data_IF_655564037912
#
_entry.id   IF_655564037912
#
_cell.length_a   1.000
_cell.length_b   1.000
_cell.length_c   1.000
_cell.angle_alpha   90.00
_cell.angle_beta   90.00
_cell.angle_gamma   90.00
#
_symmetry.space_group_name_H-M   'P 1'
#
loop_
_entity.id
_entity.type
_entity.pdbx_description
1 polymer ?
#
# COMPACT_ATOMS: atom_id res chain seq x y z
N UNK A 1 0.34 -4.44 -32.50
CA UNK A 1 1.34 -5.66 -32.55
C UNK A 1 1.21 -5.81 -31.32
N UNK A 2 1.00 -7.28 -30.80
CA UNK A 2 0.90 -7.16 -29.13
C UNK A 2 2.25 -8.01 -29.13
N UNK A 3 3.41 -7.63 -28.06
CA UNK A 3 4.46 -8.58 -28.01
C UNK A 3 4.00 -10.10 -27.40
N UNK A 4 4.42 -10.84 -28.41
CA UNK A 4 4.75 -12.69 -27.83
C UNK A 4 5.23 -12.98 -26.02
N UNK A 5 3.79 -13.37 -25.57
CA UNK A 5 3.98 -13.45 -24.70
C UNK A 5 4.76 -14.93 -24.13
N UNK A 6 6.10 -15.11 -24.06
CA UNK A 6 7.21 -16.15 -23.83
C UNK A 6 6.13 -16.99 -22.81
N UNK A 7 5.66 -18.15 -22.92
CA UNK A 7 5.33 -18.99 -22.38
C UNK A 7 6.06 -18.70 -20.78
N UNK A 8 5.60 -18.48 -19.62
CA UNK A 8 5.74 -18.93 -18.66
C UNK A 8 5.25 -20.28 -18.08
N UNK A 9 6.87 -20.79 -17.88
CA UNK A 9 6.65 -22.12 -17.66
C UNK A 9 6.68 -21.84 -16.08
N UNK A 10 5.00 -22.05 -15.79
CA UNK A 10 4.67 -22.61 -14.01
C UNK A 10 5.89 -23.62 -13.67
N UNK A 11 6.54 -23.07 -12.64
CA UNK A 11 7.18 -24.57 -12.44
C UNK A 11 6.11 -24.89 -11.64
N UNK A 12 5.52 -26.14 -11.34
CA UNK A 12 5.12 -27.17 -10.74
C UNK A 12 5.50 -26.84 -9.23
N UNK A 13 5.16 -26.07 -8.35
CA UNK A 13 5.39 -26.63 -6.87
C UNK A 13 5.10 -27.78 -6.35
N UNK A 14 5.87 -28.71 -6.51
CA UNK A 14 5.21 -30.08 -6.59
C UNK A 14 5.10 -30.26 -4.81
N UNK A 15 4.15 -30.57 -4.45
CA UNK A 15 3.93 -30.29 -2.49
C UNK A 15 2.72 -29.63 -1.97
N UNK A 16 1.52 -29.28 -3.00
CA UNK A 16 0.72 -28.78 -2.97
C UNK A 16 -0.46 -30.23 -2.48
N UNK A 17 -0.65 -30.64 -1.28
CA UNK A 17 -2.08 -31.16 -0.74
C UNK A 17 -3.41 -30.12 -1.03
N UNK A 18 -4.09 -30.27 -2.29
CA UNK A 18 -5.43 -29.99 -2.52
C UNK A 18 -5.32 -29.05 -1.34
N UNK A 19 -6.40 -27.84 -1.64
CA UNK A 19 -6.52 -26.83 -0.38
C UNK A 19 -7.70 -27.63 0.36
N UNK A 20 -7.86 -27.41 1.49
CA UNK A 20 -9.62 -27.62 1.88
C UNK A 20 -10.79 -26.30 1.62
N UNK A 21 -10.34 -26.09 0.49
CA UNK A 21 -11.09 -25.10 0.10
C UNK A 21 -12.87 -25.70 -0.71
N UNK A 22 -13.76 -25.95 0.67
CA UNK A 22 -14.80 -26.56 0.66
C UNK A 22 -16.26 -25.84 -0.49
N UNK A 23 -15.65 -25.15 -1.49
CA UNK A 23 -16.50 -24.57 -1.79
C UNK A 23 -16.07 -24.21 -3.97
N UNK A 24 -17.08 -24.19 -4.38
CA UNK A 24 -16.68 -23.74 -6.16
C UNK A 24 -16.11 -22.55 -6.83
N UNK A 25 -14.74 -22.86 -6.44
CA UNK A 25 -14.03 -21.66 -6.74
C UNK A 25 -14.60 -20.89 -8.43
N UNK A 26 -14.68 -21.49 -9.33
CA UNK A 26 -15.27 -20.57 -10.86
C UNK A 26 -16.81 -19.95 -10.38
N UNK A 27 -17.06 -20.49 -9.55
CA UNK A 27 -18.94 -19.96 -9.41
C UNK A 27 -18.45 -18.94 -8.19
N UNK A 28 -17.91 -19.05 -7.04
CA UNK A 28 -17.19 -17.44 -6.51
C UNK A 28 -16.66 -16.67 -7.87
N UNK A 29 -15.61 -17.00 -8.43
CA UNK A 29 -14.94 -15.96 -9.15
C UNK A 29 -16.14 -15.25 -10.21
N UNK A 30 -17.01 -15.97 -10.50
CA UNK A 30 -18.16 -15.59 -11.24
C UNK A 30 -18.54 -14.38 -10.68
N UNK A 31 -19.13 -15.15 -9.37
CA UNK A 31 -20.61 -13.55 -8.38
C UNK A 31 -19.65 -12.90 -8.37
N UNK A 32 -18.27 -12.67 -7.88
CA UNK A 32 -17.55 -11.66 -7.50
C UNK A 32 -17.02 -10.59 -8.96
N UNK A 33 -17.01 -11.48 -9.52
CA UNK A 33 -16.29 -10.58 -11.02
C UNK A 33 -17.79 -10.00 -11.39
N UNK A 34 -18.47 -10.39 -11.44
CA UNK A 34 -19.69 -9.86 -11.72
C UNK A 34 -20.12 -8.67 -11.03
N UNK A 35 -20.26 -8.86 -9.79
CA UNK A 35 -20.76 -7.64 -8.84
C UNK A 35 -19.71 -6.54 -9.06
N UNK A 36 -18.86 -6.93 -9.18
CA UNK A 36 -17.33 -6.58 -9.25
C UNK A 36 -17.57 -5.60 -10.77
N UNK A 37 -17.83 -5.37 -11.28
CA UNK A 37 -17.96 -4.79 -12.97
C UNK A 37 -19.53 -3.83 -12.65
N UNK A 38 -20.25 -3.89 -11.69
CA UNK A 38 -21.22 -3.31 -11.46
C UNK A 38 -21.21 -2.22 -10.68
N UNK A 39 -20.20 -2.40 -9.91
CA UNK A 39 -20.30 -2.25 -8.46
C UNK A 39 -18.87 -1.11 -7.98
N UNK A 40 -18.06 -1.51 -8.79
CA UNK A 40 -16.61 -0.58 -8.40
C UNK A 40 -16.70 0.46 -8.44
N UNK A 41 -15.73 1.05 -7.03
CA UNK A 41 -15.70 2.65 -6.59
C UNK A 41 -14.58 3.09 -7.95
N UNK A 42 -15.36 4.45 -8.20
CA UNK A 42 -14.26 5.41 -9.29
C UNK A 42 -13.40 6.01 -8.34
N UNK A 43 -12.32 5.56 -8.67
CA UNK A 43 -11.05 6.08 -8.10
C UNK A 43 -9.75 6.24 -9.30
N UNK A 44 -9.53 7.34 -8.97
CA UNK A 44 -8.52 7.73 -10.29
C UNK A 44 -7.22 6.85 -10.57
N UNK A 45 -7.18 6.42 -10.00
CA UNK A 45 -6.17 4.65 -9.90
C UNK A 45 -6.46 3.70 -11.01
N UNK A 46 -7.36 3.08 -10.93
CA UNK A 46 -8.39 2.03 -11.53
C UNK A 46 -8.25 2.84 -12.96
N UNK A 47 -8.75 3.78 -13.48
CA UNK A 47 -8.58 4.16 -15.03
C UNK A 47 -7.57 3.93 -15.44
N UNK A 48 -6.20 4.06 -14.84
CA UNK A 48 -5.23 3.48 -15.91
C UNK A 48 -4.41 2.00 -15.37
N UNK A 49 -3.66 1.85 -16.54
CA UNK A 49 -2.51 0.45 -16.36
C UNK A 49 -0.98 0.51 -16.50
N UNK A 50 -0.67 2.28 -16.16
CA UNK A 50 0.35 2.96 -16.08
C UNK A 50 1.41 2.26 -14.95
N UNK A 51 2.13 1.90 -14.86
CA UNK A 51 2.97 1.05 -13.75
C UNK A 51 3.29 1.93 -12.56
N UNK A 52 4.00 3.35 -13.56
CA UNK A 52 4.62 4.07 -12.30
C UNK A 52 2.99 4.86 -11.24
N UNK A 53 2.17 5.03 -12.40
CA UNK A 53 1.02 5.68 -11.86
C UNK A 53 0.17 4.84 -10.69
N UNK A 54 0.21 3.38 -11.14
CA UNK A 54 -0.25 2.67 -9.96
C UNK A 54 0.88 2.17 -8.86
N UNK A 55 2.14 2.15 -8.88
CA UNK A 55 3.02 2.27 -7.86
C UNK A 55 2.66 3.54 -6.85
N UNK A 56 2.71 4.53 -7.36
CA UNK A 56 2.58 5.80 -6.76
C UNK A 56 1.43 5.57 -5.91
N UNK A 57 0.22 4.97 -6.38
CA UNK A 57 -0.84 5.03 -5.71
C UNK A 57 -0.44 4.09 -4.46
N UNK A 58 -0.12 3.00 -5.20
CA UNK A 58 -0.14 1.69 -3.74
C UNK A 58 0.56 2.36 -2.75
N UNK A 59 1.61 3.23 -2.45
CA UNK A 59 2.78 3.41 -1.87
C UNK A 59 2.19 4.62 -0.68
N UNK A 60 1.22 5.43 -1.81
CA UNK A 60 0.28 6.55 -1.27
C UNK A 60 -0.53 6.18 -0.12
N UNK A 61 -1.72 4.87 -0.66
CA UNK A 61 -2.55 3.88 0.57
C UNK A 61 -2.12 3.36 1.33
N UNK A 62 -0.84 2.78 1.50
CA UNK A 62 -0.49 2.39 2.62
C UNK A 62 -0.77 3.18 4.14
N UNK A 63 -1.43 2.44 4.49
CA UNK A 63 -1.88 2.97 5.97
C UNK A 63 -2.92 4.73 5.94
N UNK A 64 -3.13 4.51 4.78
CA UNK A 64 -3.83 5.93 4.01
C UNK A 64 -5.49 5.75 3.57
N UNK A 65 -6.41 6.97 4.08
CA UNK A 65 -7.63 6.83 3.67
C UNK A 65 -7.76 7.55 2.24
N UNK A 66 -8.43 6.50 1.40
CA UNK A 66 -8.81 6.99 0.17
C UNK A 66 -9.26 8.41 -0.31
N UNK A 67 -9.85 9.09 0.55
CA UNK A 67 -10.52 10.57 0.55
C UNK A 67 -8.95 11.25 0.70
N UNK A 68 -8.27 10.93 1.20
CA UNK A 68 -6.72 12.24 1.69
C UNK A 68 -5.79 11.70 0.46
N UNK A 69 -5.97 10.41 -0.26
CA UNK A 69 -4.46 10.14 -1.40
C UNK A 69 -5.38 10.83 -2.39
N UNK A 70 -6.60 10.64 -3.00
CA UNK A 70 -7.12 11.05 -3.97
C UNK A 70 -6.59 12.47 -4.78
N UNK A 71 -6.71 13.13 -4.26
CA UNK A 71 -6.23 14.80 -4.19
C UNK A 71 -4.27 15.05 -4.51
N UNK A 72 -3.91 14.25 -3.78
CA UNK A 72 -2.83 14.55 -3.70
C UNK A 72 -1.88 13.42 -4.78
N UNK A 73 -2.41 12.46 -5.30
CA UNK A 73 -2.29 11.43 -6.26
C UNK A 73 -2.90 12.23 -7.40
N UNK A 74 -3.45 12.90 -7.43
CA UNK A 74 -3.62 13.77 -9.00
C UNK A 74 -2.70 14.85 -8.69
N UNK A 75 -2.46 15.12 -7.50
CA UNK A 75 -1.32 16.29 -7.78
C UNK A 75 -0.04 16.15 -8.14
N UNK A 76 0.42 14.65 -7.68
CA UNK A 76 1.65 14.34 -7.92
C UNK A 76 1.81 13.98 -9.14
N UNK A 77 1.00 12.92 -9.55
CA UNK A 77 1.32 12.50 -11.59
C UNK A 77 0.72 13.89 -12.22
N UNK A 78 0.51 15.26 -11.95
CA UNK A 78 0.17 16.17 -12.89
C UNK A 78 1.88 16.89 -13.03
N UNK A 79 2.89 16.77 -11.71
CA UNK A 79 4.00 16.95 -10.95
C UNK A 79 4.86 16.66 -11.73
N UNK A 80 4.86 15.13 -11.52
CA UNK A 80 5.60 14.10 -11.81
C UNK A 80 5.46 12.76 -12.53
N UNK A 81 5.14 12.94 -14.03
CA UNK A 81 3.96 11.99 -14.39
C UNK A 81 4.47 10.51 -15.04
N UNK A 82 6.11 10.45 -14.23
CA UNK A 82 7.19 9.29 -14.74
C UNK A 82 8.40 9.42 -13.45
N UNK A 83 8.77 8.44 -13.56
CA UNK A 83 10.01 8.30 -12.55
C UNK A 83 11.16 9.37 -13.01
N UNK A 84 11.22 9.79 -13.93
CA UNK A 84 12.25 10.41 -14.94
C UNK A 84 11.99 11.94 -14.18
N UNK A 85 11.09 12.59 -14.66
CA UNK A 85 10.33 13.88 -13.76
C UNK A 85 10.18 13.67 -12.30
N UNK A 86 10.48 12.91 -11.32
CA UNK A 86 10.23 13.36 -10.16
C UNK A 86 12.48 13.02 -9.60
N UNK A 87 12.68 12.39 -10.53
CA UNK A 87 14.43 12.52 -10.58
C UNK A 87 14.88 13.87 -10.39
N UNK A 88 14.11 14.97 -11.50
CA UNK A 88 14.71 15.95 -11.52
C UNK A 88 13.84 17.10 -10.65
N UNK A 89 13.34 16.65 -9.79
CA UNK A 89 12.78 17.41 -8.44
C UNK A 89 13.90 17.40 -7.15
N UNK A 90 13.42 17.83 -6.11
CA UNK A 90 14.24 17.64 -4.97
C UNK A 90 13.42 17.06 -3.98
N UNK A 91 13.88 16.28 -2.60
CA UNK A 91 12.98 15.36 -1.87
C UNK A 91 12.27 16.42 -1.05
N UNK A 92 12.50 17.21 -0.68
CA UNK A 92 11.78 18.54 -0.35
C UNK A 92 10.50 18.77 -0.99
N UNK A 93 10.55 18.89 -2.42
CA UNK A 93 9.24 19.17 -3.08
C UNK A 93 8.56 18.01 -2.51
N UNK A 94 8.50 17.40 -2.99
CA UNK A 94 7.75 15.94 -2.78
C UNK A 94 7.38 15.83 -1.29
N UNK A 95 7.99 16.03 -0.21
CA UNK A 95 7.67 16.34 1.20
C UNK A 95 6.66 17.33 1.54
N UNK A 96 6.81 18.24 0.80
CA UNK A 96 6.03 19.59 0.66
C UNK A 96 4.63 18.78 -0.17
N UNK A 97 4.24 18.62 -0.89
CA UNK A 97 2.98 17.85 -1.54
C UNK A 97 2.50 16.70 -0.37
N UNK A 98 3.85 15.98 -0.24
CA UNK A 98 2.94 14.63 1.23
C UNK A 98 2.40 14.57 2.36
N UNK A 99 2.29 16.36 2.35
CA UNK A 99 1.91 16.99 3.99
C UNK A 99 0.42 16.33 3.88
N UNK A 100 -0.35 15.59 5.07
CA UNK A 100 -1.89 15.21 5.51
C UNK A 100 -1.53 14.10 4.99
N UNK A 101 -0.50 13.31 4.31
CA UNK A 101 -0.49 11.88 4.23
C UNK A 101 -0.03 10.55 5.21
N UNK A 102 0.69 11.62 5.84
CA UNK A 102 1.67 10.58 7.25
C UNK A 102 2.92 9.76 6.88
N UNK A 103 3.23 9.00 7.30
CA UNK A 103 4.08 8.14 7.33
C UNK A 103 5.48 8.82 6.11
N UNK A 104 6.29 9.86 6.29
CA UNK A 104 7.07 10.69 5.38
C UNK A 104 8.14 9.86 4.76
N UNK A 105 8.53 8.33 5.70
CA UNK A 105 9.42 8.07 5.13
C UNK A 105 8.84 7.07 3.20
N UNK A 106 7.49 6.67 3.46
CA UNK A 106 7.59 6.43 2.11
C UNK A 106 7.32 7.09 0.99
N UNK A 107 7.53 8.68 1.22
CA UNK A 107 7.67 9.76 0.16
C UNK A 107 9.34 9.69 -0.21
N UNK A 108 9.84 9.51 1.08
CA UNK A 108 11.46 9.01 0.57
C UNK A 108 12.12 8.04 0.33
N UNK A 109 11.32 6.90 0.45
CA UNK A 109 11.44 5.62 -0.48
C UNK A 109 10.98 5.55 -1.70
N UNK A 110 9.67 6.29 -2.10
CA UNK A 110 9.22 6.59 -3.40
C UNK A 110 10.13 7.36 -4.12
N UNK A 111 10.79 8.40 -3.51
CA UNK A 111 11.57 9.21 -4.55
C UNK A 111 13.17 8.11 -4.55
N UNK A 112 13.78 7.31 -4.02
CA UNK A 112 14.53 6.81 -3.81
C UNK A 112 14.67 5.46 -5.30
N UNK A 113 13.03 5.10 -5.25
CA UNK A 113 12.72 4.22 -5.91
C UNK A 113 12.57 4.76 -7.26
N UNK A 114 12.23 5.96 -7.81
CA UNK A 114 12.58 6.69 -8.89
C UNK A 114 14.09 6.59 -9.17
N UNK A 115 14.88 7.03 -8.58
CA UNK A 115 15.41 7.07 -9.02
C UNK A 115 16.68 5.64 -9.70
N UNK A 116 15.85 4.88 -8.49
CA UNK A 116 16.37 3.56 -9.12
C UNK A 116 16.14 3.24 -10.15
N UNK A 117 14.59 2.87 -10.16
CA UNK A 117 14.03 3.02 -11.85
C UNK A 117 14.85 3.49 -12.85
N UNK A 118 15.14 4.56 -12.22
CA UNK A 118 16.06 5.48 -13.91
C UNK A 118 17.18 5.14 -14.16
N UNK A 119 18.19 4.26 -12.86
CA UNK A 119 19.77 3.90 -13.01
C UNK A 119 19.66 2.70 -13.27
N UNK A 120 19.08 1.75 -13.16
CA UNK A 120 19.21 0.39 -12.96
C UNK A 120 17.77 -0.28 -14.00
N UNK A 121 17.05 0.29 -14.10
CA UNK A 121 15.44 -0.38 -14.90
C UNK A 121 15.19 0.66 -16.49
N UNK A 122 16.45 1.08 -16.52
CA UNK A 122 16.28 2.68 -17.62
C UNK A 122 14.80 3.46 -17.57
N UNK A 123 14.36 3.40 -16.84
CA UNK A 123 13.03 4.21 -16.26
C UNK A 123 11.70 3.63 -16.49
N UNK A 124 11.81 2.49 -16.62
CA UNK A 124 10.65 2.10 -16.28
C UNK A 124 10.48 0.44 -15.53
N UNK A 125 9.38 0.91 -14.92
CA UNK A 125 9.27 0.17 -13.65
C UNK A 125 8.62 -1.83 -13.95
N UNK A 126 9.70 -1.95 -13.32
CA UNK A 126 9.84 -3.28 -12.95
C UNK A 126 8.75 -4.27 -13.82
N UNK A 127 8.24 -5.50 -14.08
CA UNK A 127 7.36 -5.86 -14.36
C UNK A 127 7.60 -7.23 -13.55
N UNK A 128 8.66 -7.88 -12.95
CA UNK A 128 9.09 -8.99 -11.96
C UNK A 128 8.89 -8.95 -10.74
N UNK A 129 8.46 -9.63 -9.85
CA UNK A 129 8.27 -9.61 -8.55
C UNK A 129 9.53 -9.47 -7.55
N UNK A 130 11.06 -9.96 -8.40
CA UNK A 130 11.85 -10.34 -7.51
C UNK A 130 12.59 -8.25 -7.90
N UNK A 131 12.48 -8.21 -9.16
CA UNK A 131 13.24 -6.69 -9.31
C UNK A 131 12.50 -6.05 -8.09
N UNK A 132 10.80 -6.06 -8.48
CA UNK A 132 9.96 -4.99 -7.58
C UNK A 132 10.35 -4.93 -6.10
N UNK A 133 10.74 -6.42 -5.80
CA UNK A 133 10.92 -5.97 -4.52
C UNK A 133 12.28 -5.71 -4.12
N UNK A 134 13.27 -4.95 -5.03
CA UNK A 134 14.68 -4.63 -5.12
C UNK A 134 14.34 -2.76 -4.56
N UNK A 135 13.16 -2.46 -5.28
CA UNK A 135 12.84 -1.25 -4.67
C UNK A 135 12.73 -0.78 -3.20
N UNK A 136 13.36 0.73 -3.03
CA UNK A 136 13.11 0.99 -1.62
C UNK A 136 11.73 1.00 -1.15
N UNK A 137 11.18 0.87 -0.09
CA UNK A 137 9.82 0.75 0.25
C UNK A 137 8.58 -0.33 -0.54
N UNK A 138 8.76 -0.83 -1.48
CA UNK A 138 8.06 -2.09 -2.50
C UNK A 138 8.36 -3.43 -1.69
N UNK A 139 7.30 -3.75 -0.74
CA UNK A 139 7.72 -5.33 -0.28
C UNK A 139 6.60 -5.56 -0.88
N UNK A 140 6.46 -7.60 -0.80
CA UNK A 140 5.66 -8.38 -1.41
C UNK A 140 4.45 -8.16 -2.05
N UNK A 141 3.11 -7.55 -0.89
CA UNK A 141 2.13 -6.72 -1.14
C UNK A 141 2.41 -5.55 -2.10
N UNK A 142 3.23 -4.51 -1.97
CA UNK A 142 3.03 -3.47 -3.43
C UNK A 142 3.72 -4.03 -4.25
N UNK A 143 4.64 -5.54 -4.34
CA UNK A 143 5.22 -5.73 -5.72
C UNK A 143 3.87 -6.44 -6.77
N UNK A 144 3.06 -7.06 -5.78
CA UNK A 144 2.11 -8.24 -6.54
C UNK A 144 1.07 -6.75 -6.77
N UNK A 145 0.54 -5.97 -5.86
CA UNK A 145 -0.05 -5.12 -6.69
C UNK A 145 -0.02 -4.24 -7.72
N UNK A 146 1.16 -4.09 -8.08
CA UNK A 146 2.08 -3.59 -8.92
C UNK A 146 1.42 -4.69 -10.77
N UNK A 147 1.94 -5.57 -9.77
CA UNK A 147 2.18 -7.13 -11.07
C UNK A 147 0.60 -7.00 -11.74
N UNK A 148 -0.75 -6.86 -10.72
CA UNK A 148 -1.74 -7.06 -10.95
C UNK A 148 -2.51 -6.27 -11.52
N UNK A 149 -2.29 -5.06 -10.92
CA UNK A 149 -3.13 -3.53 -11.55
C UNK A 149 -2.46 -2.61 -12.86
N UNK A 150 -0.85 -2.71 -13.25
CA UNK A 150 -0.39 -2.66 -13.68
C UNK A 150 -0.69 -3.49 -15.16
N UNK A 151 0.29 -4.69 -14.95
CA UNK A 151 0.53 -5.51 -15.86
C UNK A 151 -0.43 -6.56 -16.16
N UNK A 152 -1.78 -6.72 -15.17
CA UNK A 152 -2.61 -7.66 -15.22
C UNK A 152 -1.79 -9.26 -14.89
N UNK A 153 -0.81 -9.33 -14.38
CA UNK A 153 -0.63 -10.78 -13.90
C UNK A 153 -1.52 -11.24 -13.29
N UNK A 154 -1.32 -12.83 -12.95
CA UNK A 154 -1.91 -13.55 -12.31
C UNK A 154 -1.72 -13.72 -10.11
N UNK A 155 -1.64 -12.88 -9.77
CA UNK A 155 -1.67 -12.49 -8.42
C UNK A 155 -1.96 -12.40 -7.36
N UNK A 156 -2.35 -13.11 -6.40
CA UNK A 156 -3.31 -12.86 -4.91
C UNK A 156 -2.45 -11.38 -4.71
N UNK A 157 -3.59 -10.75 -4.28
CA UNK A 157 -3.17 -9.28 -3.11
C UNK A 157 -3.30 -9.56 -2.14
N UNK A 158 -2.35 -9.90 -0.90
CA UNK A 158 -3.26 -9.97 0.16
C UNK A 158 -2.95 -9.03 1.07
N UNK A 159 -3.91 -7.82 1.32
CA UNK A 159 -3.85 -7.25 2.62
C UNK A 159 -4.95 -7.66 3.92
N UNK A 160 -4.73 -6.31 4.62
CA UNK A 160 -5.61 -6.80 6.09
C UNK A 160 -7.33 -7.02 5.82
N UNK A 161 -7.41 -6.69 4.81
CA UNK A 161 -9.15 -6.81 4.36
C UNK A 161 -8.92 -8.20 3.20
N UNK A 162 -8.58 -8.00 2.61
CA UNK A 162 -8.18 -9.57 1.90
C UNK A 162 -8.27 -10.51 2.68
N UNK A 163 -7.26 -10.34 3.89
CA UNK A 163 -7.23 -11.66 5.03
C UNK A 163 -8.44 -12.00 5.80
N UNK A 164 -9.43 -11.05 5.89
CA UNK A 164 -10.68 -10.95 6.92
C UNK A 164 -11.24 -11.54 5.78
N UNK A 165 -11.54 -11.07 4.31
CA UNK A 165 -12.22 -11.64 3.31
C UNK A 165 -11.86 -13.65 3.77
N UNK A 166 -11.05 -13.82 3.16
CA UNK A 166 -10.33 -14.99 2.90
C UNK A 166 -10.56 -16.02 4.23
N UNK A 167 -10.81 -15.58 5.73
CA UNK A 167 -10.65 -15.97 6.89
C UNK A 167 -11.77 -16.44 7.05
N UNK A 168 -13.09 -15.48 6.77
CA UNK A 168 -14.59 -15.48 6.72
C UNK A 168 -15.11 -16.61 5.80
N UNK A 169 -14.37 -16.63 4.62
CA UNK A 169 -14.51 -17.54 3.60
C UNK A 169 -14.60 -18.91 4.07
N UNK A 170 -12.92 -19.18 4.82
CA UNK A 170 -12.45 -20.93 5.16
C UNK A 170 -13.40 -21.19 6.28
N UNK A 171 -13.84 -19.51 6.81
CA UNK A 171 -14.28 -20.52 7.96
C UNK A 171 -12.97 -20.85 9.24
N UNK A 172 -12.31 -20.09 9.33
CA UNK A 172 -11.06 -20.41 10.21
C UNK A 172 -9.72 -19.21 9.97
N UNK A 173 -9.17 -19.15 11.08
CA UNK A 173 -7.85 -18.39 10.91
C UNK A 173 -7.08 -18.84 10.23
N UNK A 174 -6.38 -17.72 9.35
CA UNK A 174 -5.15 -18.01 8.44
C UNK A 174 -3.44 -17.34 8.98
N UNK A 175 -2.71 -18.11 8.83
CA UNK A 175 -1.53 -17.70 8.77
C UNK A 175 -1.02 -16.90 7.77
N UNK A 176 0.03 -15.99 8.23
CA UNK A 176 0.50 -14.49 6.61
C UNK A 176 0.78 -15.88 5.19
N UNK A 177 1.52 -17.21 5.41
CA UNK A 177 2.13 -17.88 4.17
C UNK A 177 0.55 -18.50 3.71
N UNK A 178 -0.11 -19.33 4.91
CA UNK A 178 -1.56 -20.06 4.10
C UNK A 178 -2.31 -19.11 3.59
N UNK A 179 -2.74 -17.79 3.93
CA UNK A 179 -3.41 -16.65 3.54
C UNK A 179 -2.90 -16.22 1.93
N UNK A 180 -2.03 -16.08 1.82
CA UNK A 180 -1.06 -15.84 0.76
C UNK A 180 -0.89 -17.14 -0.44
N UNK A 181 -1.07 -18.00 -0.04
CA UNK A 181 -1.08 -19.42 -1.25
C UNK A 181 -2.90 -20.10 -1.21
N UNK A 182 -3.29 -19.14 -0.07
CA UNK A 182 -4.80 -18.84 -1.00
C UNK A 182 -5.75 -18.03 -1.99
N UNK A 183 -4.89 -16.97 -1.45
CA UNK A 183 -5.27 -15.41 -2.42
C UNK A 183 -4.76 -16.29 -4.00
N UNK A 184 -3.72 -16.50 -3.81
CA UNK A 184 -3.11 -17.00 -5.21
C UNK A 184 -3.45 -18.02 -5.67
N UNK A 185 -4.21 -18.91 -5.46
CA UNK A 185 -4.73 -20.30 -5.40
C UNK A 185 -6.54 -19.61 -6.01
N UNK A 186 -6.95 -18.99 -5.73
CA UNK A 186 -8.09 -18.09 -5.45
C UNK A 186 -8.33 -16.85 -6.94
N UNK A 187 -7.53 -16.33 -7.32
CA UNK A 187 -7.22 -15.40 -8.21
C UNK A 187 -7.88 -16.24 -9.28
N UNK A 188 -8.75 -15.25 -10.25
CA UNK A 188 -9.47 -15.20 -11.41
C UNK A 188 -8.01 -15.37 -12.51
N UNK A 189 -8.02 -16.35 -13.27
CA UNK A 189 -6.68 -15.83 -14.14
C UNK A 189 -6.65 -15.20 -15.23
N UNK A 190 -7.99 -15.30 -16.08
CA UNK A 190 -8.26 -14.56 -16.93
C UNK A 190 -8.89 -12.92 -16.40
N UNK A 191 -9.34 -12.69 -15.52
CA UNK A 191 -9.98 -11.40 -14.89
C UNK A 191 -9.01 -10.84 -13.63
N UNK A 192 -7.48 -10.80 -13.83
CA UNK A 192 -7.00 -10.83 -12.12
C UNK A 192 -7.17 -8.96 -11.31
N UNK A 193 -7.21 -8.22 -12.58
CA UNK A 193 -7.25 -6.80 -12.34
C UNK A 193 -8.57 -6.58 -11.22
N UNK A 194 -9.75 -6.88 -12.42
CA UNK A 194 -11.20 -7.34 -12.12
C UNK A 194 -11.33 -7.68 -10.42
N UNK A 195 -10.73 -8.93 -10.21
CA UNK A 195 -11.04 -10.35 -9.09
C UNK A 195 -10.18 -9.56 -7.57
N UNK A 196 -9.24 -8.44 -8.03
CA UNK A 196 -8.01 -8.13 -6.72
C UNK A 196 -9.12 -6.77 -6.69
N UNK A 197 -9.97 -5.82 -7.47
CA UNK A 197 -10.49 -4.66 -7.32
C UNK A 197 -11.80 -5.38 -6.25
N UNK A 198 -12.28 -6.27 -7.16
CA UNK A 198 -13.56 -6.94 -6.24
C UNK A 198 -13.49 -7.01 -5.19
N UNK A 199 -12.13 -7.86 -4.74
CA UNK A 199 -12.13 -7.95 -3.23
C UNK A 199 -11.83 -7.18 -2.33
N UNK A 200 -10.96 -5.97 -3.05
CA UNK A 200 -11.08 -5.05 -1.88
C UNK A 200 -12.31 -4.12 -1.61
N UNK A 201 -13.29 -4.33 -3.06
CA UNK A 201 -14.42 -3.47 -2.69
C UNK A 201 -15.86 -3.91 -1.87
N UNK A 202 -15.23 -5.59 -1.74
CA UNK A 202 -16.37 -6.31 -1.44
C UNK A 202 -16.13 -6.28 0.47
N UNK A 203 -14.85 -6.15 0.88
CA UNK A 203 -14.00 -5.43 2.47
C UNK A 203 -14.63 -4.59 2.57
N UNK A 204 -14.17 -3.56 2.01
CA UNK A 204 -14.74 -1.63 1.98
C UNK A 204 -16.33 -1.61 2.13
N UNK A 205 -16.99 -2.51 1.25
CA UNK A 205 -18.27 -1.72 1.28
C UNK A 205 -19.29 -2.90 1.86
N UNK A 206 -19.20 -4.30 2.18
CA UNK A 206 -19.63 -5.16 2.18
C UNK A 206 -19.06 -6.22 4.06
N UNK A 207 -18.60 -6.82 3.80
CA UNK A 207 -17.35 -7.34 3.95
C UNK A 207 -16.55 -6.47 5.32
N UNK A 208 -17.57 -5.51 6.29
CA UNK A 208 -16.72 -5.13 6.82
C UNK A 208 -16.33 -5.61 8.15
N UNK A 209 -15.47 -4.89 8.67
CA UNK A 209 -14.42 -5.48 9.91
C UNK A 209 -15.81 -5.39 11.16
N UNK A 210 -16.50 -4.15 11.35
CA UNK A 210 -17.82 -4.45 12.04
C UNK A 210 -18.87 -4.10 11.56
N UNK A 211 -19.93 -5.11 12.03
CA UNK A 211 -20.83 -4.95 11.37
C UNK A 211 -21.05 -5.14 9.75
N UNK A 212 -20.84 -6.99 9.21
CA UNK A 212 -20.78 -6.99 7.51
C UNK A 212 -22.31 -7.17 7.43
N UNK A 213 -22.38 -6.45 6.18
CA UNK A 213 -23.82 -6.88 5.69
C UNK A 213 -23.82 -8.14 4.76
N UNK A 214 -23.91 -9.12 5.41
CA UNK A 214 -23.46 -10.63 4.95
C UNK A 214 -24.74 -10.78 4.02
N UNK A 215 -26.06 -10.76 4.91
CA UNK A 215 -27.44 -10.40 3.82
C UNK A 215 -27.23 -10.38 2.09
N UNK A 216 -26.07 -9.24 2.15
CA UNK A 216 -26.24 -8.86 1.33
C UNK A 216 -25.14 -9.19 0.05
N UNK A 217 -24.44 -9.60 0.63
CA UNK A 217 -23.05 -10.40 0.11
C UNK A 217 -23.20 -11.10 -1.13
N UNK A 218 -22.76 -10.55 -1.82
CA UNK A 218 -22.35 -11.14 -3.85
C UNK A 218 -22.36 -12.62 -3.47
N UNK A 219 -21.32 -13.15 -2.46
CA UNK A 219 -20.77 -14.17 -2.46
C UNK A 219 -21.02 -15.26 -1.16
N UNK A 220 -21.89 -14.43 -0.50
CA UNK A 220 -22.05 -15.61 0.34
C UNK A 220 -22.51 -16.88 0.79
N UNK A 221 -22.86 -17.62 -0.58
CA UNK A 221 -23.49 -18.41 -0.67
C UNK A 221 -21.73 -19.80 -0.67
N UNK A 222 -20.76 -19.01 -0.56
CA UNK A 222 -19.56 -19.45 -0.79
C UNK A 222 -18.44 -19.34 0.63
N UNK A 223 -19.28 -18.14 1.84
CA UNK A 223 -18.95 -17.65 2.70
C UNK A 223 -18.92 -19.16 3.78
N UNK A 224 -18.39 -19.83 4.40
CA UNK A 224 -18.38 -20.29 5.56
C UNK A 224 -19.00 -20.22 6.66
N UNK A 225 -18.78 -18.72 7.13
CA UNK A 225 -18.80 -17.85 8.65
C UNK A 225 -20.08 -17.81 8.02
N UNK A 226 -20.45 -16.43 6.98
CA UNK A 226 -21.83 -16.10 6.76
C UNK A 226 -22.37 -15.12 8.41
N UNK A 227 -21.50 -14.53 8.72
CA UNK A 227 -21.81 -13.82 10.46
C UNK A 227 -22.52 -14.60 11.48
N UNK A 228 -22.06 -15.96 11.43
CA UNK A 228 -23.19 -16.94 12.20
C UNK A 228 -21.57 -17.02 13.33
N UNK A 229 -21.78 -17.39 14.57
CA UNK A 229 -20.64 -17.21 15.62
C UNK A 229 -19.59 -16.91 15.92
N UNK A 230 -18.25 -16.75 16.34
CA UNK A 230 -17.15 -16.21 16.26
C UNK A 230 -16.65 -15.65 14.71
N UNK A 231 -16.23 -14.81 14.91
CA UNK A 231 -15.94 -14.36 13.31
C UNK A 231 -13.98 -14.96 13.54
N UNK A 232 -13.75 -15.63 12.62
CA UNK A 232 -12.24 -16.43 12.25
C UNK A 232 -11.82 -15.02 12.09
N UNK A 233 -11.30 -14.70 11.31
CA UNK A 233 -10.86 -12.92 11.00
C UNK A 233 -10.26 -12.38 12.45
N UNK A 234 -10.75 -12.79 13.54
CA UNK A 234 -9.87 -12.56 14.85
C UNK A 234 -9.28 -13.49 15.19
N UNK A 235 -7.72 -13.18 15.09
CA UNK A 235 -6.36 -13.55 15.10
C UNK A 235 -6.05 -14.58 13.92
N UNK A 236 -6.48 -13.71 13.02
CA UNK A 236 -6.21 -14.17 11.46
C UNK A 236 -4.61 -12.95 11.21
N UNK A 237 -3.56 -13.33 10.84
CA UNK A 237 -2.83 -12.79 10.35
C UNK A 237 -3.06 -11.57 9.33
N UNK A 238 -2.60 -10.57 9.28
CA UNK A 238 -3.12 -9.30 8.61
C UNK A 238 -4.04 -8.61 9.08
N UNK A 239 -4.64 -9.05 10.18
CA UNK A 239 -5.72 -8.27 10.63
C UNK A 239 -4.73 -7.28 11.55
N UNK A 240 -5.12 -5.69 11.33
CA UNK A 240 -4.14 -5.11 12.09
C UNK A 240 -4.56 -4.88 13.20
N UNK A 241 -3.79 -5.21 14.42
CA UNK A 241 -3.93 -4.35 15.75
C UNK A 241 -3.99 -3.15 15.87
N UNK A 242 -5.06 -2.62 16.34
CA UNK A 242 -5.04 -1.15 16.82
C UNK A 242 -3.75 -0.64 17.02
N UNK A 243 -3.85 1.00 16.18
CA UNK A 243 -2.58 1.84 16.68
C UNK A 243 -2.59 2.59 17.69
N UNK A 244 -1.46 3.05 18.24
CA UNK A 244 -1.77 3.86 19.45
C UNK A 244 -2.32 5.03 19.01
N UNK A 245 -3.03 5.81 19.95
CA UNK A 245 -3.83 6.95 19.79
C UNK A 245 -2.54 7.71 19.25
N UNK A 246 -2.87 8.92 18.62
CA UNK A 246 -2.03 9.73 17.88
C UNK A 246 -2.02 10.87 18.45
N UNK A 247 -2.47 11.18 19.03
CA UNK A 247 -2.24 12.34 20.43
C UNK A 247 -0.87 12.70 21.37
N UNK A 248 0.06 13.22 21.53
CA UNK A 248 1.17 12.80 22.50
C UNK A 248 1.80 11.95 20.99
N UNK A 249 1.53 11.25 20.34
CA UNK A 249 2.71 10.02 20.13
C UNK A 249 3.86 10.79 19.01
N UNK A 250 5.10 9.81 18.87
CA UNK A 250 6.24 10.65 17.91
C UNK A 250 5.46 10.92 17.01
N UNK A 251 4.77 10.07 16.34
CA UNK A 251 4.29 10.19 15.07
C UNK A 251 3.52 11.95 14.62
N UNK A 252 3.03 12.30 15.86
CA UNK A 252 2.69 13.88 15.98
C UNK A 252 3.40 14.86 16.34
N UNK A 253 4.39 14.56 16.86
CA UNK A 253 5.84 15.77 17.44
C UNK A 253 6.52 15.58 15.70
N UNK A 254 6.90 14.94 15.44
CA UNK A 254 7.69 14.38 14.36
C UNK A 254 6.49 15.24 13.24
N UNK A 255 5.45 14.67 12.68
CA UNK A 255 4.57 15.61 11.78
C UNK A 255 4.33 17.28 12.12
N UNK A 256 4.47 17.84 13.48
CA UNK A 256 4.52 18.98 13.57
C UNK A 256 6.03 19.53 13.04
N UNK A 257 7.51 19.27 13.60
CA UNK A 257 8.70 19.29 12.95
C UNK A 257 8.85 19.11 11.13
N UNK A 258 8.37 18.53 10.63
CA UNK A 258 8.14 18.29 9.06
C UNK A 258 7.47 19.68 8.35
N UNK A 259 6.02 19.70 9.45
CA UNK A 259 4.91 20.86 8.74
C UNK A 259 5.73 22.45 8.94
N UNK A 260 6.43 22.93 9.85
CA UNK A 260 7.17 23.56 10.13
C UNK A 260 8.38 23.74 8.94
N UNK A 261 9.13 22.87 8.72
CA UNK A 261 10.17 22.79 7.72
C UNK A 261 9.26 22.83 6.23
N UNK A 262 8.25 22.50 6.19
CA UNK A 262 7.68 23.03 4.81
C UNK A 262 7.79 24.66 4.74
N UNK A 263 7.78 25.06 5.79
CA UNK A 263 7.26 26.76 5.53
C UNK A 263 9.00 27.15 5.31
N UNK A 264 10.51 26.35 5.50
CA UNK A 264 11.23 27.56 5.62
C UNK A 264 12.30 26.73 6.80
N UNK A 265 13.65 26.73 6.78
CA UNK A 265 14.52 26.59 7.61
C UNK A 265 14.01 26.50 9.30
N UNK A 266 14.69 25.97 9.91
CA UNK A 266 14.06 26.16 11.19
C UNK A 266 15.35 25.68 12.05
N UNK A 267 15.35 27.19 13.35
CA UNK A 267 16.39 27.06 14.32
C UNK A 267 16.59 25.48 14.79
N UNK A 268 17.77 24.54 15.28
CA UNK A 268 17.86 23.35 16.05
C UNK A 268 17.34 23.47 17.51
N UNK A 269 17.41 24.74 18.35
CA UNK A 269 16.72 25.40 19.38
C UNK A 269 15.75 25.14 19.24
N UNK A 270 14.80 25.36 18.30
CA UNK A 270 13.09 25.90 18.35
C UNK A 270 12.79 24.76 17.78
N UNK A 271 13.69 22.98 17.98
CA UNK A 271 12.95 21.69 17.73
C UNK A 271 11.88 21.51 18.32
N UNK A 272 12.57 21.60 19.72
CA UNK A 272 11.60 20.74 20.95
C UNK A 272 10.13 21.80 20.87
N UNK A 273 10.27 23.16 21.21
CA UNK A 273 9.02 23.82 21.06
C UNK A 273 8.20 23.71 20.08
N UNK A 274 8.31 23.72 18.89
CA UNK A 274 7.54 23.09 17.86
C UNK A 274 7.32 21.60 17.47
N UNK A 275 7.93 20.93 17.89
CA UNK A 275 7.07 19.52 18.72
C UNK A 275 6.26 19.17 19.71
N UNK A 276 6.31 20.32 20.20
CA UNK A 276 5.57 20.27 21.77
C UNK A 276 6.31 19.39 22.21
N UNK A 277 7.23 19.45 22.80
CA UNK A 277 7.93 18.20 23.87
C UNK A 277 9.25 19.33 24.42
N UNK A 278 8.96 20.64 25.04
CA UNK A 278 9.64 21.23 26.01
C UNK A 278 10.06 20.71 26.96
N UNK A 279 9.43 20.08 27.83
CA UNK A 279 9.43 18.93 28.69
C UNK A 279 9.92 18.05 28.35
N UNK A 280 10.70 17.36 27.40
CA UNK A 280 11.10 15.84 27.30
C UNK A 280 11.88 16.20 25.95
N UNK A 281 13.21 17.09 26.21
CA UNK A 281 14.41 17.27 25.13
C UNK A 281 14.91 16.21 25.01
N UNK A 282 15.20 15.29 26.03
CA UNK A 282 15.82 13.68 25.57
C UNK A 282 15.00 12.88 24.38
N UNK A 283 13.39 12.84 24.37
CA UNK A 283 12.74 12.44 23.62
C UNK A 283 12.64 13.36 22.34
N UNK A 284 12.98 15.03 22.18
CA UNK A 284 12.99 15.96 21.06
C UNK A 284 14.39 15.52 20.00
N UNK A 285 15.16 15.13 21.01
CA UNK A 285 17.00 14.58 19.91
C UNK A 285 16.64 13.63 19.77
N UNK A 286 16.12 12.63 20.11
CA UNK A 286 16.03 11.38 19.34
C UNK A 286 15.54 11.48 18.36
N UNK A 287 13.99 12.12 18.70
CA UNK A 287 13.17 12.15 17.14
C UNK A 287 13.92 13.09 16.14
N UNK A 288 14.47 14.41 15.96
CA UNK A 288 15.47 14.55 15.32
C UNK A 288 16.27 13.45 15.16
N UNK A 289 17.13 13.34 15.80
CA UNK A 289 18.32 12.08 15.16
C UNK A 289 17.58 11.36 14.29
N UNK A 290 16.40 10.69 14.56
CA UNK A 290 15.44 9.44 13.63
C UNK A 290 15.25 10.26 12.66
N UNK A 291 14.33 11.24 12.14
CA UNK A 291 14.38 12.29 11.15
C UNK A 291 15.48 12.51 10.14
N UNK A 292 16.65 12.89 10.92
CA UNK A 292 18.07 12.74 10.59
C UNK A 292 18.52 11.33 9.14
N UNK A 293 18.38 10.12 10.33
CA UNK A 293 18.45 8.88 9.86
C UNK A 293 18.29 9.00 8.73
N UNK A 294 16.77 8.41 8.42
CA UNK A 294 16.07 8.94 7.72
C UNK A 294 16.01 9.54 6.49
N UNK A 295 17.32 10.34 6.39
CA UNK A 295 17.14 11.39 5.49
C UNK A 295 15.93 12.33 4.98
N UNK A 296 15.28 12.43 6.36
CA UNK A 296 13.96 13.50 6.10
C UNK A 296 14.33 15.04 6.27
N UNK A 297 15.17 15.04 7.01
CA UNK A 297 15.98 16.58 7.27
C UNK A 297 17.30 16.33 7.11
N UNK A 298 18.01 17.76 7.02
CA UNK A 298 19.81 17.77 7.53
C UNK A 298 19.50 19.27 7.84
N UNK A 299 20.97 18.90 8.86
CA UNK A 299 21.87 20.04 9.45
C UNK A 299 22.40 20.79 8.73
N UNK A 300 22.17 21.84 8.60
CA UNK A 300 23.24 23.13 7.81
C UNK A 300 23.07 24.56 8.68
N UNK A 301 24.43 24.66 9.50
CA UNK A 301 24.80 26.22 10.51
C UNK A 301 23.74 26.04 11.42
N UNK A 302 23.31 25.13 12.36
CA UNK A 302 22.24 24.82 13.24
C UNK A 302 21.02 25.40 12.46
N UNK A 303 21.07 25.26 11.96
CA UNK A 303 19.39 25.24 11.11
C UNK A 303 18.73 23.78 10.87
N UNK A 304 17.50 23.00 10.85
CA UNK A 304 17.01 22.38 10.35
C UNK A 304 16.56 22.69 8.65
N UNK A 305 16.85 21.59 7.88
CA UNK A 305 15.98 21.89 6.55
C UNK A 305 15.03 20.51 6.29
N UNK A 306 14.60 20.53 5.37
CA UNK A 306 13.47 19.53 5.11
C UNK A 306 14.05 18.55 3.58
N UNK A 307 14.34 17.56 4.36
CA UNK A 307 14.39 16.91 2.96
C UNK A 307 16.36 16.39 2.60
N UNK A 308 17.09 16.29 1.51
CA UNK A 308 18.02 16.14 1.51
C UNK A 308 18.86 17.74 0.98
N UNK A 309 20.12 17.79 1.35
CA UNK A 309 21.09 18.84 0.86
C UNK A 309 21.14 18.74 -0.83
N UNK A 310 20.95 19.54 -1.82
CA UNK A 310 21.28 19.58 -3.00
C UNK A 310 22.81 19.63 -3.10
N UNK A 311 23.02 17.79 -3.95
CA UNK A 311 24.35 18.06 -3.95
C UNK A 311 24.91 18.47 -5.82
#
# INVERSE_FOLDING_TARGET
MRPQLETFHMAKISGRTESDIAFDREALNRGLCQWASATLRDLPWRSTRDPWSVLVSEVMLQQTQVNRVTPKYIEFLRRWPSPQALTQSTLSDLLKLWQGLGYPRRARNLFDSAHRIVQVHDGEVPNTLEDLITLPGVGPYTARAVLVFAFELPFGVLDTNVGRLLARWTGRSLGPKEGQDIADELVDPDRPWLWNQGLFDLAALQCLKRNPQCGECPVQEWCSWRGVGDDPASGSAGVSTGQTPFQGSDRQARGRMLKALTKGPVPAAQAAAIMELEGDIVRATRLISDLRKESLITVQEEALLLGDLLQ
#
